data_IF_124333750351
#
_entry.id   IF_124333750351
#
_cell.length_a   1.000
_cell.length_b   1.000
_cell.length_c   1.000
_cell.angle_alpha   90.00
_cell.angle_beta   90.00
_cell.angle_gamma   90.00
#
_symmetry.space_group_name_H-M   'P 1'
#
loop_
_entity.id
_entity.type
_entity.pdbx_description
1 polymer ?
#
# COMPACT_ATOMS: atom_id res chain seq x y z
N UNK A 1 -2.31 27.90 40.55
CA UNK A 1 -3.37 28.26 40.90
C UNK A 1 -3.83 28.29 39.23
N UNK A 2 -4.59 27.19 38.43
CA UNK A 2 -4.90 27.53 37.11
C UNK A 2 -6.11 28.30 37.01
N UNK A 3 -6.67 29.09 36.16
CA UNK A 3 -7.81 29.68 36.30
C UNK A 3 -9.65 28.89 35.69
N UNK A 4 -10.29 29.06 36.65
CA UNK A 4 -11.61 28.52 36.45
C UNK A 4 -11.69 28.40 35.10
N UNK A 5 -12.44 26.90 34.77
CA UNK A 5 -12.91 27.09 33.33
C UNK A 5 -13.81 28.17 32.89
N UNK A 6 -13.78 29.05 32.26
CA UNK A 6 -14.28 29.79 31.31
C UNK A 6 -15.34 29.08 31.33
N UNK A 7 -17.00 29.28 31.13
CA UNK A 7 -18.15 28.74 30.51
C UNK A 7 -18.84 29.70 29.60
N UNK A 8 -18.18 30.91 28.67
CA UNK A 8 -18.51 32.14 27.92
C UNK A 8 -19.31 31.67 26.58
N UNK A 9 -18.78 30.47 26.49
CA UNK A 9 -19.08 29.60 25.00
C UNK A 9 -20.47 28.59 24.96
N UNK A 10 -20.83 28.91 26.55
CA UNK A 10 -21.89 28.00 27.00
C UNK A 10 -23.12 28.97 27.14
N UNK A 11 -24.50 27.86 26.74
CA UNK A 11 -25.89 28.68 27.17
C UNK A 11 -26.10 29.15 28.33
N UNK A 12 -26.18 29.76 29.18
CA UNK A 12 -26.98 30.05 30.45
C UNK A 12 -27.99 28.99 31.44
N UNK A 13 -28.62 28.27 30.65
CA UNK A 13 -30.18 28.13 30.81
C UNK A 13 -30.12 26.29 30.64
N UNK A 14 -30.58 25.60 31.59
CA UNK A 14 -29.99 23.90 31.97
C UNK A 14 -30.26 23.38 30.90
N UNK A 15 -31.93 23.60 30.50
CA UNK A 15 -32.63 22.82 29.67
C UNK A 15 -31.39 22.93 28.05
N UNK A 16 -31.02 23.79 27.54
CA UNK A 16 -29.97 23.74 26.44
C UNK A 16 -28.50 23.07 26.76
N UNK A 17 -27.60 23.11 28.21
CA UNK A 17 -26.92 22.20 28.77
C UNK A 17 -27.44 21.20 28.21
N UNK A 18 -28.41 20.76 29.05
CA UNK A 18 -28.77 19.31 28.58
C UNK A 18 -28.83 18.39 27.69
N UNK A 19 -29.16 19.40 26.54
CA UNK A 19 -29.48 19.36 24.98
C UNK A 19 -28.07 19.18 24.61
N UNK A 20 -26.66 20.04 24.69
CA UNK A 20 -25.45 19.68 24.34
C UNK A 20 -24.47 18.92 24.72
N UNK A 21 -25.16 18.89 26.12
CA UNK A 21 -24.57 17.60 27.04
C UNK A 21 -24.88 16.24 26.42
N UNK A 22 -26.11 15.47 26.03
CA UNK A 22 -26.34 14.56 25.32
C UNK A 22 -26.16 14.75 23.58
N UNK A 23 -25.72 15.65 23.08
CA UNK A 23 -25.32 16.00 21.98
C UNK A 23 -23.42 15.71 22.05
N UNK A 24 -23.16 16.01 22.80
CA UNK A 24 -22.05 15.31 22.90
C UNK A 24 -21.38 14.53 23.29
N UNK A 25 -22.33 13.57 24.09
CA UNK A 25 -22.10 12.07 24.82
C UNK A 25 -22.27 11.64 23.61
N UNK A 26 -23.67 11.55 22.19
CA UNK A 26 -23.41 10.77 21.39
C UNK A 26 -22.80 10.82 20.06
N UNK A 27 -21.81 12.67 20.29
CA UNK A 27 -20.73 13.05 19.21
C UNK A 27 -19.51 12.47 19.38
N UNK A 28 -19.41 11.80 21.31
CA UNK A 28 -17.93 11.20 21.32
C UNK A 28 -17.95 9.50 21.20
N UNK A 29 -19.30 9.37 21.45
CA UNK A 29 -19.05 8.13 20.71
C UNK A 29 -18.76 7.69 19.25
N UNK A 30 -19.32 8.76 18.50
CA UNK A 30 -19.04 8.66 17.15
C UNK A 30 -17.31 9.02 16.83
N UNK A 31 -16.62 9.59 17.08
CA UNK A 31 -15.11 10.17 17.04
C UNK A 31 -14.74 9.10 17.96
N UNK A 32 -14.97 8.28 19.20
CA UNK A 32 -14.51 6.98 19.49
C UNK A 32 -14.28 6.15 18.72
N UNK A 33 -15.75 5.62 17.73
CA UNK A 33 -15.64 4.68 16.84
C UNK A 33 -14.98 5.03 15.58
N UNK A 34 -14.85 6.10 15.11
CA UNK A 34 -14.12 6.56 14.40
C UNK A 34 -12.67 6.35 14.33
N UNK A 35 -12.00 6.51 15.40
CA UNK A 35 -10.63 6.57 15.90
C UNK A 35 -10.37 5.14 16.07
N UNK A 36 -11.32 4.22 16.38
CA UNK A 36 -10.72 2.88 16.02
C UNK A 36 -10.46 2.20 14.88
N UNK A 37 -11.33 2.42 14.01
CA UNK A 37 -11.44 1.74 12.83
C UNK A 37 -10.42 2.20 12.03
N UNK A 38 -9.79 4.21 12.20
CA UNK A 38 -8.47 4.77 11.88
C UNK A 38 -7.75 3.72 12.07
N UNK A 39 -7.30 3.75 13.43
CA UNK A 39 -6.24 3.13 13.99
C UNK A 39 -5.83 1.36 13.67
N UNK A 40 -7.08 0.47 13.03
CA UNK A 40 -7.21 -0.69 12.66
C UNK A 40 -6.40 -0.43 11.44
N UNK A 41 -7.12 0.71 10.48
CA UNK A 41 -6.18 0.59 9.13
C UNK A 41 -5.08 1.16 9.40
N UNK A 42 -4.71 2.08 10.01
CA UNK A 42 -3.22 2.63 10.31
C UNK A 42 -2.47 1.03 10.38
N UNK A 43 -2.46 -0.07 11.44
CA UNK A 43 -2.46 -0.78 11.85
C UNK A 43 -2.24 -1.96 10.56
N UNK A 44 -3.21 -2.00 10.02
CA UNK A 44 -3.05 -3.01 8.90
C UNK A 44 -2.29 -2.70 8.14
N UNK A 45 -1.89 -1.51 7.75
CA UNK A 45 -0.98 -0.84 6.79
C UNK A 45 0.42 -1.00 7.07
N UNK A 46 0.83 -0.78 8.09
CA UNK A 46 1.95 -1.42 9.03
C UNK A 46 2.60 -2.45 8.88
N UNK A 47 1.56 -3.54 9.56
CA UNK A 47 1.89 -4.70 9.14
C UNK A 47 1.95 -5.11 7.36
N UNK A 48 0.84 -4.48 6.31
CA UNK A 48 1.12 -5.08 4.91
C UNK A 48 2.79 -4.65 4.31
N UNK A 49 3.03 -3.17 5.41
CA UNK A 49 4.69 -2.63 4.90
C UNK A 49 5.33 -3.55 5.59
N UNK A 50 5.57 -4.32 6.65
CA UNK A 50 6.36 -4.75 7.38
C UNK A 50 6.54 -6.45 6.94
N UNK A 51 5.25 -6.94 6.41
CA UNK A 51 5.42 -8.22 5.88
C UNK A 51 5.53 -8.34 4.35
N UNK A 52 6.12 -7.24 3.70
CA UNK A 52 5.91 -6.82 2.27
C UNK A 52 7.26 -7.66 1.61
N UNK A 53 6.87 -8.85 1.04
CA UNK A 53 8.11 -10.05 0.89
C UNK A 53 9.07 -9.05 -0.35
N UNK A 54 10.75 -9.13 0.23
CA UNK A 54 11.56 -8.82 -0.82
C UNK A 54 11.00 -8.72 -2.02
N UNK A 55 11.19 -7.63 -2.73
CA UNK A 55 11.15 -7.48 -4.23
C UNK A 55 11.90 -7.99 -4.68
N UNK A 56 10.78 -9.05 -5.75
CA UNK A 56 10.77 -9.83 -6.59
C UNK A 56 12.83 -9.93 -7.63
N UNK A 57 13.53 -11.00 -7.30
CA UNK A 57 14.62 -10.36 -8.28
C UNK A 57 14.76 -10.78 -9.68
N UNK A 58 13.43 -10.87 -10.02
CA UNK A 58 13.29 -11.29 -11.93
C UNK A 58 11.86 -11.12 -12.04
N UNK A 59 11.09 -10.32 -12.55
CA UNK A 59 9.77 -10.10 -13.36
C UNK A 59 9.69 -10.17 -14.63
N UNK A 60 8.86 -11.04 -14.77
CA UNK A 60 7.89 -11.01 -16.24
C UNK A 60 6.76 -10.50 -16.32
N UNK A 61 7.15 -9.55 -17.40
CA UNK A 61 5.64 -8.73 -17.90
C UNK A 61 4.60 -9.70 -18.83
N UNK A 62 3.47 -9.11 -18.95
CA UNK A 62 2.17 -9.58 -19.60
C UNK A 62 1.57 -8.34 -19.95
N UNK A 63 1.22 -8.95 -21.62
CA UNK A 63 0.36 -8.25 -22.76
C UNK A 63 -0.89 -7.64 -21.89
N UNK A 64 -1.42 -6.37 -22.18
CA UNK A 64 -2.82 -6.31 -21.89
C UNK A 64 -3.92 -6.65 -22.62
N UNK A 65 -5.07 -7.16 -21.27
CA UNK A 65 -5.54 -7.96 -21.54
C UNK A 65 -5.52 -9.30 -22.19
N UNK A 66 -4.48 -9.80 -23.21
CA UNK A 66 -4.62 -11.51 -23.42
C UNK A 66 -3.55 -12.37 -22.02
N UNK A 67 -2.61 -11.27 -21.66
CA UNK A 67 -2.09 -11.72 -20.54
C UNK A 67 -0.85 -13.28 -20.84
N UNK A 68 -0.28 -12.99 -21.92
CA UNK A 68 0.71 -13.35 -22.13
C UNK A 68 2.10 -12.92 -21.84
N UNK A 69 3.14 -13.49 -21.43
CA UNK A 69 4.74 -12.87 -21.17
C UNK A 69 4.82 -12.15 -22.26
N UNK A 70 5.71 -11.13 -21.76
CA UNK A 70 6.21 -10.55 -23.09
C UNK A 70 8.02 -10.16 -22.79
N UNK A 71 7.90 -10.04 -21.85
CA UNK A 71 9.49 -9.39 -21.56
C UNK A 71 10.02 -9.94 -20.12
N UNK A 72 11.31 -10.24 -19.88
CA UNK A 72 11.47 -10.11 -18.82
C UNK A 72 12.36 -9.27 -18.14
N UNK A 73 12.55 -9.00 -17.12
CA UNK A 73 13.01 -7.93 -16.66
C UNK A 73 13.55 -7.97 -14.84
N UNK A 74 15.38 -7.39 -14.75
CA UNK A 74 15.41 -7.47 -13.01
C UNK A 74 14.19 -6.80 -12.35
N UNK A 75 14.37 -7.65 -10.76
CA UNK A 75 13.00 -6.83 -9.65
C UNK A 75 12.85 -5.47 -9.68
N UNK A 76 14.57 -4.93 -9.86
CA UNK A 76 14.54 -3.16 -9.78
C UNK A 76 14.24 -2.50 -10.85
N UNK A 77 14.18 -3.33 -12.12
CA UNK A 77 13.86 -2.39 -13.39
C UNK A 77 12.64 -1.08 -13.12
N UNK A 78 12.99 -0.21 -13.05
CA UNK A 78 12.28 1.40 -13.19
C UNK A 78 11.00 1.32 -14.46
N UNK A 79 11.55 0.95 -15.45
CA UNK A 79 10.70 0.84 -16.71
C UNK A 79 9.80 -0.44 -16.65
N UNK A 80 9.63 -1.44 -15.84
CA UNK A 80 8.88 -2.51 -16.15
C UNK A 80 7.60 -2.13 -15.42
N UNK A 81 6.32 -2.48 -16.33
CA UNK A 81 5.25 -2.58 -15.85
C UNK A 81 4.87 -3.78 -15.10
N UNK A 82 3.60 -3.43 -14.14
CA UNK A 82 3.29 -4.86 -13.11
C UNK A 82 3.76 -5.97 -13.83
N UNK A 83 4.21 -6.87 -13.37
CA UNK A 83 4.31 -8.46 -13.60
C UNK A 83 4.26 -9.26 -12.48
N UNK A 84 4.43 -10.72 -13.22
CA UNK A 84 4.48 -11.98 -12.37
C UNK A 84 5.73 -12.35 -11.80
N UNK A 85 6.02 -12.17 -11.01
CA UNK A 85 7.19 -12.52 -9.65
C UNK A 85 7.86 -13.89 -10.45
N UNK A 86 8.99 -13.96 -10.72
CA UNK A 86 9.74 -15.19 -11.27
C UNK A 86 11.01 -15.58 -10.44
N UNK A 87 11.32 -17.27 -10.43
CA UNK A 87 12.54 -17.71 -9.97
C UNK A 87 13.31 -17.34 -11.12
N UNK A 88 14.92 -17.27 -10.35
CA UNK A 88 16.25 -17.08 -11.63
C UNK A 88 16.26 -18.05 -12.85
N UNK A 89 15.74 -19.53 -12.71
CA UNK A 89 15.53 -20.19 -13.48
C UNK A 89 14.33 -20.52 -14.44
N UNK A 90 12.97 -19.69 -13.72
CA UNK A 90 12.24 -19.38 -14.48
C UNK A 90 12.33 -18.38 -15.68
N UNK A 91 12.70 -17.29 -15.53
CA UNK A 91 13.76 -15.81 -15.97
C UNK A 91 14.80 -16.50 -16.89
N UNK A 92 15.56 -17.40 -16.88
CA UNK A 92 16.36 -18.05 -17.65
C UNK A 92 15.43 -18.86 -18.69
N UNK A 93 14.72 -19.73 -18.14
CA UNK A 93 13.98 -20.54 -19.01
C UNK A 93 13.19 -19.53 -20.18
N UNK A 94 12.38 -18.30 -19.74
CA UNK A 94 11.84 -17.99 -20.30
C UNK A 94 12.44 -16.83 -21.53
N UNK A 95 13.60 -16.41 -21.55
CA UNK A 95 14.46 -15.94 -22.13
C UNK A 95 14.96 -17.29 -23.37
N UNK A 96 15.19 -18.14 -22.95
CA UNK A 96 15.71 -19.41 -23.73
C UNK A 96 14.39 -20.01 -24.91
N UNK A 97 12.94 -19.45 -23.96
CA UNK A 97 11.66 -20.02 -25.08
C UNK A 97 11.90 -18.54 -25.98
N UNK A 98 12.35 -17.62 -26.03
CA UNK A 98 12.57 -16.70 -26.91
C UNK A 98 11.19 -15.17 -26.31
N UNK A 99 11.19 -15.34 -24.80
CA UNK A 99 10.74 -14.07 -24.25
C UNK A 99 11.98 -12.61 -24.67
N UNK A 100 11.40 -11.71 -24.70
CA UNK A 100 12.29 -10.17 -25.01
C UNK A 100 13.43 -10.29 -23.61
N UNK A 101 14.33 -9.75 -23.68
CA UNK A 101 14.57 -9.27 -22.63
C UNK A 101 14.50 -7.50 -22.63
N UNK A 102 14.37 -7.14 -21.43
CA UNK A 102 14.38 -6.02 -21.29
C UNK A 102 15.24 -5.24 -21.62
N UNK A 103 15.47 -4.11 -22.94
CA UNK A 103 16.26 -3.46 -22.87
C UNK A 103 17.17 -2.47 -21.91
N UNK A 104 16.44 -2.06 -21.05
CA UNK A 104 16.70 -0.97 -20.26
C UNK A 104 17.15 -1.73 -18.66
N UNK A 105 16.87 -2.86 -18.75
CA UNK A 105 17.57 -3.76 -17.22
C UNK A 105 18.44 -4.45 -17.31
N UNK A 106 18.11 -4.95 -18.94
CA UNK A 106 19.28 -6.33 -19.72
C UNK A 106 19.37 -7.52 -18.66
N UNK A 107 18.65 -8.07 -18.28
CA UNK A 107 18.48 -9.00 -17.52
C UNK A 107 18.89 -10.19 -18.03
N UNK A 108 19.41 -10.58 -19.60
CA UNK A 108 20.04 -11.64 -20.02
C UNK A 108 21.29 -11.21 -19.45
N UNK A 109 22.04 -9.76 -19.86
CA UNK A 109 23.06 -10.23 -19.24
C UNK A 109 23.53 -10.44 -18.10
N UNK A 110 22.59 -9.94 -16.83
CA UNK A 110 22.60 -9.69 -15.55
C UNK A 110 22.25 -11.49 -15.30
N UNK A 111 21.88 -12.14 -16.37
CA UNK A 111 21.70 -13.83 -16.21
C UNK A 111 22.96 -14.73 -16.61
N UNK A 112 23.84 -14.17 -17.34
CA UNK A 112 24.76 -14.23 -17.85
C UNK A 112 24.72 -14.61 -19.29
N UNK A 113 23.29 -14.82 -19.97
CA UNK A 113 23.42 -14.71 -21.43
C UNK A 113 24.38 -13.95 -22.59
N UNK A 114 25.34 -13.86 -22.71
CA UNK A 114 26.03 -13.59 -23.89
C UNK A 114 25.60 -13.66 -25.21
N UNK A 115 24.87 -12.29 -25.73
CA UNK A 115 24.46 -11.86 -27.18
C UNK A 115 25.02 -10.84 -27.17
#
# INVERSE_FOLDING_TARGET
MGLPPSYDDLPPDVDRLLVLERWHELTLVRIRRALAAAREREAAQQRAASVRPPAPDWVVTTSPGARLPTDVHTGDCFAAPRGRAVTVDEARRALTDGLNACPACRPDTALGFLG
#
